data_IF_775172645753
#
_entry.id   IF_775172645753
#
_cell.length_a   1.000
_cell.length_b   1.000
_cell.length_c   1.000
_cell.angle_alpha   90.00
_cell.angle_beta   90.00
_cell.angle_gamma   90.00
#
_symmetry.space_group_name_H-M   'P 1'
#
loop_
_entity.id
_entity.type
_entity.pdbx_description
1 polymer ?
#
# COMPACT_ATOMS: atom_id res chain seq x y z
N UNK A 1 14.11 38.45 -11.12
CA UNK A 1 14.03 39.03 -9.46
C UNK A 1 14.06 37.24 -9.40
N UNK A 2 15.26 36.45 -9.05
CA UNK A 2 14.85 35.30 -8.79
C UNK A 2 15.43 34.86 -7.39
N UNK A 3 14.38 34.23 -6.54
CA UNK A 3 14.51 33.75 -4.95
C UNK A 3 14.58 32.18 -4.65
N UNK A 4 15.64 31.63 -4.68
CA UNK A 4 15.66 30.46 -4.45
C UNK A 4 16.33 30.10 -2.67
N UNK A 5 15.27 29.71 -2.03
CA UNK A 5 15.55 29.40 -0.78
C UNK A 5 16.07 27.84 -0.76
N UNK A 6 17.78 27.99 -1.14
CA UNK A 6 17.81 26.54 -0.46
C UNK A 6 17.66 26.27 0.96
N UNK A 7 16.92 25.27 1.67
CA UNK A 7 17.10 24.99 2.90
C UNK A 7 17.60 23.50 2.79
N UNK A 8 18.68 23.72 3.93
CA UNK A 8 19.57 22.65 4.11
C UNK A 8 19.14 21.71 4.79
N UNK A 9 18.70 20.54 5.03
CA UNK A 9 18.28 19.23 5.94
C UNK A 9 19.38 18.45 6.34
N UNK A 10 19.20 19.05 7.62
CA UNK A 10 20.65 18.64 8.63
C UNK A 10 20.05 17.36 9.33
N UNK A 11 20.88 15.88 8.44
CA UNK A 11 20.32 14.46 9.01
C UNK A 11 21.66 14.04 10.21
N UNK A 12 20.79 13.72 11.36
CA UNK A 12 21.52 13.54 12.57
C UNK A 12 21.88 12.09 12.47
N UNK A 13 23.24 11.73 12.13
CA UNK A 13 23.34 10.14 12.19
C UNK A 13 23.45 9.65 13.97
N UNK A 14 22.51 8.52 14.05
CA UNK A 14 22.60 7.80 15.30
C UNK A 14 22.07 6.63 14.88
N UNK A 15 23.08 5.17 14.97
CA UNK A 15 22.46 3.70 15.10
C UNK A 15 23.56 3.51 15.84
N UNK A 16 23.61 3.11 16.98
CA UNK A 16 24.60 2.42 17.87
C UNK A 16 23.54 0.88 17.53
N UNK A 17 24.62 -0.05 17.53
CA UNK A 17 24.49 -1.42 17.50
C UNK A 17 23.43 -2.43 18.05
N UNK A 18 22.29 -3.14 17.53
CA UNK A 18 21.99 -4.02 17.91
C UNK A 18 22.38 -5.60 17.47
N UNK A 19 22.66 -6.24 18.05
CA UNK A 19 23.52 -7.81 17.56
C UNK A 19 21.73 -9.00 17.78
N UNK A 20 21.51 -9.31 16.67
CA UNK A 20 20.88 -10.11 16.35
C UNK A 20 21.50 -11.58 15.78
N UNK A 21 20.99 -12.25 16.78
CA UNK A 21 21.51 -14.04 16.84
C UNK A 21 20.49 -14.68 16.17
N UNK A 22 21.23 -15.52 15.23
CA UNK A 22 19.86 -16.83 14.26
C UNK A 22 20.21 -17.76 15.15
N UNK A 23 19.07 -18.87 15.30
CA UNK A 23 19.76 -19.78 15.23
C UNK A 23 19.19 -20.52 13.60
N UNK A 24 19.61 -21.42 12.79
CA UNK A 24 19.56 -21.84 11.66
C UNK A 24 18.78 -23.64 12.41
N UNK A 25 17.85 -24.10 11.77
CA UNK A 25 17.93 -25.68 11.63
C UNK A 25 17.02 -26.11 10.00
N UNK A 26 18.41 -27.02 9.89
CA UNK A 26 18.50 -27.75 8.62
C UNK A 26 17.80 -29.10 8.97
N UNK A 27 16.46 -29.03 7.40
CA UNK A 27 16.40 -31.07 7.33
C UNK A 27 16.39 -31.04 6.08
N UNK A 28 16.94 -31.92 5.68
CA UNK A 28 17.59 -32.55 4.05
C UNK A 28 16.93 -33.38 3.97
N UNK A 29 16.39 -34.67 2.92
CA UNK A 29 16.33 -35.26 2.17
C UNK A 29 15.28 -35.72 1.63
N UNK A 30 15.35 -35.81 -0.22
CA UNK A 30 15.15 -36.71 -0.80
C UNK A 30 13.80 -37.88 -0.88
N UNK A 31 13.32 -37.00 -2.46
CA UNK A 31 13.08 -37.15 -3.84
C UNK A 31 12.31 -38.56 -3.77
N UNK A 32 10.87 -38.51 -4.43
CA UNK A 32 11.31 -39.57 -5.87
C UNK A 32 10.02 -39.00 -6.81
N UNK A 33 10.07 -38.42 -7.96
CA UNK A 33 8.73 -38.55 -8.75
C UNK A 33 9.15 -39.79 -10.23
N UNK A 34 8.06 -40.09 -10.77
CA UNK A 34 7.62 -39.43 -12.30
C UNK A 34 6.61 -39.29 -12.60
N UNK A 35 6.09 -38.20 -13.56
CA UNK A 35 5.32 -38.27 -14.83
C UNK A 35 4.36 -38.76 -14.92
N UNK A 36 3.17 -38.24 -15.58
CA UNK A 36 2.45 -38.34 -16.44
C UNK A 36 2.16 -37.28 -17.56
N UNK A 37 2.95 -37.06 -18.60
CA UNK A 37 2.28 -36.32 -19.63
C UNK A 37 1.14 -36.86 -20.73
N UNK A 38 0.00 -36.00 -20.73
CA UNK A 38 -1.05 -36.73 -21.38
C UNK A 38 -1.35 -34.92 -22.41
N UNK A 39 -1.01 -35.25 -23.92
CA UNK A 39 -0.48 -34.16 -25.02
C UNK A 39 -1.88 -35.50 -25.97
N UNK A 40 -2.34 -34.71 -26.94
CA UNK A 40 -3.32 -35.63 -28.35
C UNK A 40 -4.34 -36.73 -28.65
N UNK A 41 -5.40 -36.30 -29.02
CA UNK A 41 -5.49 -36.87 -29.66
C UNK A 41 -7.01 -36.49 -30.29
N UNK A 42 -6.83 -36.46 -31.89
CA UNK A 42 -7.70 -36.29 -33.27
C UNK A 42 -8.16 -37.33 -33.64
N UNK A 43 -9.48 -37.25 -33.65
CA UNK A 43 -9.99 -38.51 -34.70
C UNK A 43 -10.78 -37.88 -35.68
N UNK A 44 -10.23 -38.53 -37.18
CA UNK A 44 -11.07 -38.00 -38.21
C UNK A 44 -12.02 -39.00 -38.60
N UNK A 45 -13.04 -38.47 -40.03
CA UNK A 45 -13.60 -38.97 -40.36
C UNK A 45 -14.91 -38.46 -41.79
N UNK A 46 -14.17 -38.78 -42.83
CA UNK A 46 -14.28 -38.09 -44.40
C UNK A 46 -15.47 -38.21 -44.65
N UNK A 47 -16.22 -37.45 -45.84
CA UNK A 47 -16.15 -37.34 -47.43
C UNK A 47 -17.05 -36.56 -47.61
N UNK A 48 -17.19 -36.33 -48.88
CA UNK A 48 -18.32 -35.00 -49.70
C UNK A 48 -17.49 -34.28 -50.02
N UNK A 49 -16.69 -34.11 -51.76
CA UNK A 49 -16.13 -33.15 -52.76
C UNK A 49 -17.56 -32.19 -53.27
N UNK A 50 -16.94 -31.11 -53.59
CA UNK A 50 -16.62 -30.81 -54.37
C UNK A 50 -16.39 -29.08 -54.66
N UNK A 51 -15.63 -28.77 -55.67
CA UNK A 51 -15.19 -27.50 -55.90
C UNK A 51 -15.76 -25.98 -56.61
N UNK A 52 -15.75 -25.05 -56.06
CA UNK A 52 -15.58 -24.29 -57.55
C UNK A 52 -15.94 -22.83 -57.15
N UNK A 53 -14.89 -21.87 -57.17
CA UNK A 53 -15.57 -20.08 -57.04
C UNK A 53 -16.99 -19.67 -56.71
N UNK A 54 -16.59 -18.41 -56.37
CA UNK A 54 -15.87 -17.38 -56.36
C UNK A 54 -16.49 -15.97 -55.06
N UNK A 55 -14.78 -15.45 -54.57
CA UNK A 55 -14.36 -14.38 -53.67
C UNK A 55 -15.87 -13.38 -53.76
N UNK A 56 -16.48 -13.04 -52.93
CA UNK A 56 -17.69 -11.97 -52.91
C UNK A 56 -17.18 -10.85 -51.91
N UNK A 57 -16.38 -10.15 -52.46
CA UNK A 57 -15.75 -9.36 -52.22
C UNK A 57 -17.13 -8.40 -51.24
N UNK A 58 -16.76 -8.09 -50.28
CA UNK A 58 -17.91 -7.62 -49.36
C UNK A 58 -17.47 -6.47 -49.17
N UNK A 59 -18.23 -5.30 -49.73
CA UNK A 59 -17.85 -4.22 -50.25
C UNK A 59 -18.62 -3.60 -48.42
N UNK A 60 -18.43 -2.82 -47.57
CA UNK A 60 -18.48 -2.15 -46.92
C UNK A 60 -20.07 -1.02 -47.09
N UNK A 61 -20.90 -1.86 -45.98
CA UNK A 61 -22.12 -0.57 -46.39
C UNK A 61 -21.57 0.50 -45.96
N UNK A 62 -21.22 1.48 -46.71
CA UNK A 62 -21.17 3.05 -46.27
C UNK A 62 -22.79 3.29 -45.65
N UNK A 63 -22.63 3.11 -44.36
CA UNK A 63 -23.36 3.96 -43.76
C UNK A 63 -23.87 5.82 -44.09
N UNK A 64 -24.56 6.16 -44.71
CA UNK A 64 -24.81 7.39 -45.56
C UNK A 64 -24.79 8.08 -43.78
N UNK A 65 -23.68 8.93 -43.98
CA UNK A 65 -24.00 9.96 -42.75
C UNK A 65 -24.93 11.22 -43.43
N UNK A 66 -25.60 11.63 -42.15
CA UNK A 66 -26.99 12.20 -41.60
C UNK A 66 -26.59 13.86 -42.22
N UNK A 67 -25.67 14.16 -42.99
CA UNK A 67 -25.49 15.82 -43.61
C UNK A 67 -24.37 16.10 -44.80
N UNK A 68 -25.34 15.63 -45.68
CA UNK A 68 -24.99 16.29 -47.23
C UNK A 68 -26.55 16.61 -47.20
N UNK A 69 -26.42 17.75 -47.40
CA UNK A 69 -27.73 18.40 -48.54
C UNK A 69 -27.32 18.16 -49.94
N UNK A 70 -28.09 17.04 -50.08
CA UNK A 70 -28.02 16.50 -51.83
C UNK A 70 -29.66 17.91 -52.10
N UNK A 71 -29.37 18.58 -53.33
CA UNK A 71 -30.25 19.33 -54.53
C UNK A 71 -31.47 18.74 -54.20
N UNK A 72 -32.81 18.94 -54.15
CA UNK A 72 -33.94 18.05 -54.39
C UNK A 72 -33.95 17.20 -55.74
N UNK A 73 -33.40 17.99 -56.79
CA UNK A 73 -33.55 18.18 -58.28
C UNK A 73 -32.88 17.33 -59.04
N UNK A 74 -31.84 16.07 -57.99
CA UNK A 74 -31.53 14.96 -58.79
C UNK A 74 -31.73 13.96 -58.76
N UNK A 75 -33.16 13.63 -58.16
CA UNK A 75 -33.70 11.87 -57.22
C UNK A 75 -33.97 11.45 -58.58
N UNK A 76 -34.58 12.34 -59.67
CA UNK A 76 -35.10 11.88 -61.12
C UNK A 76 -33.79 11.27 -62.69
N UNK A 77 -32.62 11.40 -62.39
CA UNK A 77 -31.39 10.80 -62.80
C UNK A 77 -31.51 9.08 -62.84
N UNK A 78 -32.44 8.29 -63.70
CA UNK A 78 -32.25 7.24 -63.67
C UNK A 78 -31.68 6.83 -65.12
N UNK A 79 -30.14 6.23 -64.74
CA UNK A 79 -29.64 5.86 -65.31
C UNK A 79 -30.22 4.94 -66.80
N UNK A 80 -30.92 4.12 -66.03
CA UNK A 80 -31.63 2.78 -67.52
C UNK A 80 -32.97 3.69 -67.77
N UNK A 81 -33.30 4.79 -67.39
CA UNK A 81 -34.71 6.05 -68.42
C UNK A 81 -33.58 6.05 -69.39
N UNK A 82 -32.58 6.77 -69.18
CA UNK A 82 -31.57 7.46 -70.23
C UNK A 82 -30.80 6.56 -71.41
N UNK A 83 -30.44 4.82 -70.64
CA UNK A 83 -30.29 3.67 -71.70
C UNK A 83 -32.07 3.63 -72.97
N UNK A 84 -32.54 3.39 -71.85
CA UNK A 84 -33.98 2.86 -72.44
C UNK A 84 -34.57 4.26 -73.71
N UNK A 85 -33.92 5.25 -73.01
CA UNK A 85 -34.68 6.66 -74.29
C UNK A 85 -33.33 6.40 -75.25
N UNK A 86 -32.40 6.27 -75.32
CA UNK A 86 -31.55 5.86 -76.05
C UNK A 86 -31.23 4.32 -76.91
N UNK A 87 -31.81 3.55 -76.60
CA UNK A 87 -32.32 2.56 -77.00
C UNK A 87 -33.55 2.57 -78.33
N UNK A 88 -34.36 3.10 -77.65
CA UNK A 88 -35.89 3.80 -78.46
C UNK A 88 -35.52 4.90 -79.36
N UNK A 89 -34.48 5.55 -79.79
CA UNK A 89 -33.84 6.11 -80.88
C UNK A 89 -33.08 5.41 -81.90
N UNK A 90 -32.76 4.42 -81.32
CA UNK A 90 -31.86 3.41 -81.98
C UNK A 90 -33.02 2.66 -82.79
N UNK A 91 -34.65 2.31 -82.31
CA UNK A 91 -35.24 1.72 -83.01
C UNK A 91 -35.59 2.14 -83.88
N UNK A 92 -36.47 3.39 -83.95
CA UNK A 92 -36.66 4.63 -84.59
C UNK A 92 -35.99 4.63 -85.95
N UNK A 93 -35.88 3.34 -86.71
CA UNK A 93 -35.97 3.92 -88.11
C UNK A 93 -34.69 4.84 -88.71
N UNK A 94 -33.52 4.73 -89.03
CA UNK A 94 -32.51 5.52 -89.69
C UNK A 94 -33.11 5.97 -90.81
N UNK A 95 -33.26 7.44 -91.35
CA UNK A 95 -33.57 8.23 -92.63
C UNK A 95 -32.50 7.21 -93.25
N UNK A 96 -32.54 6.72 -94.41
CA UNK A 96 -32.13 6.39 -95.14
C UNK A 96 -32.25 7.81 -96.04
N UNK A 97 -30.48 8.14 -96.11
CA UNK A 97 -30.33 9.29 -96.63
C UNK A 97 -29.94 9.19 -98.06
N UNK A 98 -31.43 9.61 -98.80
CA UNK A 98 -31.16 9.48 -100.37
C UNK A 98 -30.41 10.39 -101.05
N UNK A 99 -29.55 10.03 -100.95
CA UNK A 99 -28.51 10.66 -101.49
C UNK A 99 -28.39 10.96 -103.13
N UNK A 100 -29.88 11.93 -103.34
CA UNK A 100 -30.66 11.89 -104.51
C UNK A 100 -31.63 13.08 -104.50
N UNK A 101 -30.74 14.17 -104.34
CA UNK A 101 -32.24 15.19 -104.57
C UNK A 101 -31.38 16.23 -105.10
N UNK A 102 -31.12 16.37 -106.70
CA UNK A 102 -31.29 17.26 -107.05
C UNK A 102 -30.61 19.16 -106.98
N UNK A 103 -30.05 18.80 -107.74
CA UNK A 103 -29.41 20.53 -109.00
C UNK A 103 -29.88 19.92 -110.19
N UNK A 104 -30.49 19.64 -110.68
CA UNK A 104 -31.25 19.73 -112.11
C UNK A 104 -31.93 20.52 -112.38
N UNK A 105 -31.58 22.12 -112.70
CA UNK A 105 -32.47 23.13 -112.44
C UNK A 105 -31.94 24.85 -112.65
N UNK A 106 -30.36 24.95 -113.09
CA UNK A 106 -30.37 26.34 -113.90
C UNK A 106 -28.98 26.25 -114.41
N UNK A 107 -28.78 25.58 -115.16
CA UNK A 107 -28.41 25.53 -116.29
C UNK A 107 -28.18 25.50 -118.52
N UNK A 108 -29.28 26.24 -118.13
CA UNK A 108 -29.21 26.03 -119.81
C UNK A 108 -29.67 27.74 -120.22
N UNK A 109 -28.71 28.53 -120.01
CA UNK A 109 -28.98 30.32 -119.87
C UNK A 109 -27.45 31.20 -119.34
N UNK A 110 -27.00 30.17 -119.09
CA UNK A 110 -25.60 30.64 -118.60
C UNK A 110 -24.03 30.34 -118.64
N UNK A 111 -23.51 31.32 -119.55
CA UNK A 111 -22.10 30.83 -120.39
C UNK A 111 -21.42 30.15 -119.71
N UNK A 112 -20.28 29.51 -119.46
CA UNK A 112 -19.42 28.72 -119.26
C UNK A 112 -18.55 29.38 -118.39
N UNK A 113 -18.10 30.70 -118.77
CA UNK A 113 -17.19 31.56 -117.64
C UNK A 113 -17.85 31.68 -116.29
N UNK A 114 -19.44 31.74 -116.55
CA UNK A 114 -20.07 32.10 -115.08
C UNK A 114 -19.84 30.74 -114.75
N UNK A 115 -20.08 29.97 -115.07
CA UNK A 115 -20.17 28.36 -114.46
C UNK A 115 -18.69 27.87 -113.74
N UNK A 116 -17.83 28.45 -114.21
CA UNK A 116 -16.34 28.45 -113.59
C UNK A 116 -16.42 29.21 -112.52
N UNK A 117 -16.39 30.43 -112.76
CA UNK A 117 -16.75 31.40 -111.26
C UNK A 117 -17.41 30.91 -110.32
N UNK A 118 -18.74 30.29 -110.37
CA UNK A 118 -19.18 29.46 -109.22
C UNK A 118 -18.57 28.45 -108.63
N UNK A 119 -18.49 27.71 -109.64
CA UNK A 119 -17.18 26.53 -108.85
C UNK A 119 -16.17 26.55 -108.15
N UNK A 120 -15.51 27.59 -108.62
CA UNK A 120 -13.91 28.26 -107.72
C UNK A 120 -14.52 28.85 -106.53
N UNK A 121 -15.84 29.47 -106.84
CA UNK A 121 -16.29 30.45 -105.26
C UNK A 121 -16.58 29.05 -104.38
N UNK A 122 -17.38 28.05 -104.45
CA UNK A 122 -17.49 27.08 -104.02
C UNK A 122 -16.96 26.07 -103.34
N UNK A 123 -15.68 25.85 -104.34
CA UNK A 123 -14.50 25.54 -104.00
C UNK A 123 -13.59 26.40 -102.93
N UNK A 124 -13.36 27.76 -103.07
CA UNK A 124 -13.05 28.01 -101.88
C UNK A 124 -13.87 28.22 -100.72
N UNK A 125 -15.42 28.58 -100.81
CA UNK A 125 -16.02 28.32 -99.14
C UNK A 125 -15.80 26.97 -98.74
N UNK A 126 -15.62 25.66 -99.72
CA UNK A 126 -15.94 24.32 -99.66
C UNK A 126 -14.03 24.61 -98.36
N UNK A 127 -13.38 24.75 -99.25
CA UNK A 127 -11.53 25.22 -98.54
C UNK A 127 -11.71 25.82 -97.39
N UNK A 128 -12.18 26.99 -97.27
CA UNK A 128 -12.28 27.89 -95.96
C UNK A 128 -13.28 27.09 -94.84
N UNK A 129 -14.34 26.45 -95.12
CA UNK A 129 -14.88 25.49 -93.94
C UNK A 129 -14.19 24.36 -93.38
N UNK A 130 -13.22 23.68 -94.76
CA UNK A 130 -12.42 22.93 -94.23
C UNK A 130 -11.91 23.04 -93.27
N UNK A 131 -10.54 24.21 -93.71
CA UNK A 131 -9.97 24.89 -92.80
C UNK A 131 -10.35 25.25 -91.39
N UNK A 132 -10.91 26.07 -91.15
CA UNK A 132 -11.92 26.09 -90.19
C UNK A 132 -11.92 25.01 -89.30
N UNK A 133 -12.91 23.75 -89.75
CA UNK A 133 -13.04 22.50 -89.01
C UNK A 133 -12.08 22.05 -88.14
N UNK A 134 -10.51 22.23 -89.38
CA UNK A 134 -9.51 21.62 -88.86
C UNK A 134 -8.99 22.56 -87.83
N UNK A 135 -8.37 23.91 -87.86
CA UNK A 135 -8.56 24.70 -86.64
C UNK A 135 -9.36 24.68 -85.35
N UNK A 136 -10.72 24.08 -85.56
CA UNK A 136 -11.33 23.75 -84.52
C UNK A 136 -11.04 22.56 -83.69
N UNK A 137 -10.68 21.60 -84.65
CA UNK A 137 -10.05 20.14 -84.00
C UNK A 137 -8.79 20.07 -83.44
N UNK A 138 -7.60 21.32 -84.03
CA UNK A 138 -6.85 21.50 -83.31
C UNK A 138 -6.85 21.85 -82.40
N UNK A 139 -7.66 23.02 -81.97
CA UNK A 139 -8.23 23.53 -80.98
C UNK A 139 -8.75 22.27 -79.65
N UNK A 140 -9.59 21.93 -80.19
CA UNK A 140 -9.67 20.88 -79.34
C UNK A 140 -9.11 19.40 -78.93
N UNK A 141 -8.32 19.22 -79.26
CA UNK A 141 -7.24 18.62 -79.68
C UNK A 141 -6.41 18.93 -78.63
N UNK A 142 -5.92 20.18 -78.47
CA UNK A 142 -5.03 20.96 -77.46
C UNK A 142 -5.56 21.13 -75.95
N UNK A 143 -6.92 21.47 -76.38
CA UNK A 143 -7.98 21.38 -74.77
C UNK A 143 -8.11 19.45 -74.40
N UNK A 144 -8.10 19.03 -75.26
CA UNK A 144 -7.85 17.56 -74.79
C UNK A 144 -6.80 17.00 -73.75
N UNK A 145 -5.37 17.31 -75.00
CA UNK A 145 -4.32 17.36 -74.09
C UNK A 145 -3.99 18.17 -72.97
N UNK A 146 -4.64 19.29 -72.24
CA UNK A 146 -4.95 19.86 -70.98
C UNK A 146 -5.56 19.55 -70.27
N UNK A 147 -6.63 18.89 -70.77
CA UNK A 147 -7.85 18.00 -69.80
C UNK A 147 -7.34 16.45 -69.20
N UNK A 148 -6.11 16.16 -70.15
CA UNK A 148 -5.93 15.03 -69.40
C UNK A 148 -4.54 15.16 -69.24
N UNK A 149 -3.51 15.92 -69.51
CA UNK A 149 -3.04 16.64 -67.64
C UNK A 149 -3.35 16.76 -66.65
N UNK A 150 -4.04 17.84 -66.77
CA UNK A 150 -4.99 17.93 -65.57
C UNK A 150 -6.24 16.52 -64.65
N UNK A 151 -6.23 16.09 -65.31
CA UNK A 151 -6.63 14.52 -64.58
C UNK A 151 -5.71 13.88 -64.12
N UNK A 152 -4.50 13.61 -65.07
CA UNK A 152 -3.28 12.84 -64.56
C UNK A 152 -2.69 13.71 -63.23
N UNK A 153 -2.32 15.03 -62.97
CA UNK A 153 -2.02 15.64 -61.99
C UNK A 153 -3.15 15.38 -60.45
N UNK A 154 -4.34 15.49 -61.24
CA UNK A 154 -5.40 14.76 -60.15
C UNK A 154 -5.16 13.69 -59.10
N UNK A 155 -4.83 12.77 -60.38
CA UNK A 155 -5.05 11.04 -59.81
C UNK A 155 -3.83 11.07 -58.78
N UNK A 156 -2.42 11.60 -59.42
CA UNK A 156 -1.20 11.86 -58.69
C UNK A 156 -1.52 12.26 -57.20
N UNK A 157 -1.85 13.66 -57.09
CA UNK A 157 -2.47 13.88 -55.85
C UNK A 157 -3.78 13.21 -55.23
N UNK A 158 -4.17 12.74 -55.36
CA UNK A 158 -5.30 11.59 -54.92
C UNK A 158 -4.80 10.67 -54.24
N UNK A 159 -3.75 9.99 -54.98
CA UNK A 159 -2.79 9.07 -54.59
C UNK A 159 -1.78 9.34 -53.52
N UNK A 160 -1.20 10.57 -53.35
CA UNK A 160 -0.52 11.47 -52.68
C UNK A 160 -1.50 11.30 -51.01
N UNK A 161 -2.59 12.07 -51.59
CA UNK A 161 -3.35 12.39 -49.88
C UNK A 161 -3.38 10.82 -49.65
N UNK A 162 -4.20 9.82 -50.49
CA UNK A 162 -4.72 8.60 -49.68
C UNK A 162 -3.65 8.06 -49.34
N UNK A 163 -1.75 7.99 -49.33
CA UNK A 163 -0.75 7.22 -48.64
C UNK A 163 -0.94 8.68 -47.35
N UNK A 164 -0.85 9.92 -47.45
CA UNK A 164 -0.73 10.43 -46.07
C UNK A 164 -2.11 9.75 -45.27
N UNK A 165 -3.06 10.18 -45.54
CA UNK A 165 -4.39 9.51 -44.57
C UNK A 165 -4.18 7.71 -44.31
N UNK A 166 -3.34 7.10 -45.17
CA UNK A 166 -3.17 5.98 -44.27
C UNK A 166 -1.85 5.78 -43.32
N UNK A 167 -0.90 7.09 -43.54
CA UNK A 167 -0.20 7.07 -42.12
C UNK A 167 -0.82 7.46 -41.18
N UNK A 168 -1.69 8.52 -41.35
CA UNK A 168 -1.87 9.54 -40.29
C UNK A 168 -2.70 8.14 -39.25
N UNK A 169 -3.38 7.43 -39.66
CA UNK A 169 -4.73 6.50 -39.35
C UNK A 169 -3.79 5.49 -38.61
N UNK A 170 -2.65 5.35 -38.79
CA UNK A 170 -2.05 4.01 -38.56
C UNK A 170 -1.43 5.07 -37.68
N UNK A 171 -1.63 5.96 -37.25
CA UNK A 171 -0.11 7.08 -36.46
C UNK A 171 -1.39 7.44 -35.09
N UNK A 172 -2.77 7.58 -35.45
CA UNK A 172 -3.62 7.73 -34.76
C UNK A 172 -4.12 6.29 -34.01
N UNK A 173 -4.00 5.47 -34.88
CA UNK A 173 -3.92 4.12 -34.07
C UNK A 173 -2.61 3.82 -32.72
N UNK A 174 -1.92 4.13 -33.36
CA UNK A 174 -0.71 3.64 -32.11
C UNK A 174 -0.79 4.96 -31.31
N UNK A 175 -1.05 6.33 -31.39
CA UNK A 175 -1.04 6.77 -29.89
C UNK A 175 -2.36 6.42 -29.44
N UNK A 176 -3.62 6.08 -29.70
CA UNK A 176 -4.67 5.24 -29.02
C UNK A 176 -4.31 4.02 -28.17
N UNK A 177 -3.21 3.43 -28.99
CA UNK A 177 -2.81 2.12 -27.77
C UNK A 177 -2.18 2.67 -26.54
N UNK A 178 -0.98 3.92 -27.06
CA UNK A 178 -0.13 4.06 -25.99
C UNK A 178 -0.99 4.65 -24.89
N UNK A 179 -1.88 5.36 -25.21
CA UNK A 179 -2.93 6.28 -24.47
C UNK A 179 -3.65 5.05 -23.65
N UNK A 180 -4.24 4.10 -23.94
CA UNK A 180 -4.66 3.06 -23.66
C UNK A 180 -4.05 2.36 -22.39
N UNK A 181 -2.92 2.06 -23.08
CA UNK A 181 -1.39 1.15 -22.04
C UNK A 181 -1.51 1.95 -20.53
N UNK A 182 -1.23 3.67 -21.03
CA UNK A 182 -1.03 4.29 -19.90
C UNK A 182 -2.07 4.50 -19.14
N UNK A 183 -3.50 4.47 -19.56
CA UNK A 183 -4.64 4.45 -18.35
C UNK A 183 -4.70 3.49 -18.16
N UNK A 184 -4.47 2.22 -18.64
CA UNK A 184 -4.05 1.05 -17.64
C UNK A 184 -3.42 0.94 -16.14
N UNK A 185 -2.30 1.35 -16.55
CA UNK A 185 -1.25 1.77 -15.85
C UNK A 185 -1.50 2.90 -14.51
N UNK A 186 -2.43 3.86 -14.84
CA UNK A 186 -2.67 4.75 -14.29
C UNK A 186 -3.98 3.66 -13.09
N UNK A 187 -4.60 3.47 -13.96
CA UNK A 187 -5.83 2.20 -13.19
C UNK A 187 -4.81 1.36 -12.20
N UNK A 188 -4.33 0.46 -12.47
CA UNK A 188 -2.79 -0.15 -11.87
C UNK A 188 -2.47 0.84 -10.68
N UNK A 189 -2.00 1.67 -10.81
CA UNK A 189 -1.39 2.46 -9.79
C UNK A 189 -1.95 3.06 -9.03
N UNK A 190 -3.35 3.08 -9.28
CA UNK A 190 -4.47 3.89 -8.19
C UNK A 190 -4.82 2.66 -7.21
N UNK A 191 -5.05 1.37 -7.91
CA UNK A 191 -5.76 0.71 -7.47
C UNK A 191 -4.36 0.02 -6.04
N UNK A 192 -2.90 0.04 -6.56
CA UNK A 192 -2.37 0.05 -5.22
C UNK A 192 -1.98 0.63 -4.39
N UNK A 193 -2.04 2.53 -4.92
CA UNK A 193 -2.22 3.00 -3.57
C UNK A 193 -3.68 3.20 -3.07
N UNK A 194 -4.50 2.70 -3.07
CA UNK A 194 -5.95 2.50 -2.46
C UNK A 194 -5.26 0.94 -1.34
N UNK A 195 -4.58 0.16 -1.96
CA UNK A 195 -4.72 -0.71 -1.22
C UNK A 195 -3.52 -0.34 -0.22
N UNK A 196 -2.37 0.30 -0.84
CA UNK A 196 -1.29 0.69 0.29
C UNK A 196 -1.83 1.69 1.54
N UNK A 197 -2.58 2.50 1.14
CA UNK A 197 -3.67 3.71 2.35
C UNK A 197 -4.31 2.81 3.04
N UNK A 198 -4.84 1.27 2.84
CA UNK A 198 -6.04 1.09 3.31
C UNK A 198 -4.71 0.09 4.22
N UNK A 199 -3.66 -0.03 4.20
CA UNK A 199 -2.79 -1.27 4.64
C UNK A 199 -2.23 -0.05 6.10
N UNK A 200 -1.75 1.05 5.48
CA UNK A 200 -1.38 2.24 6.30
C UNK A 200 -2.28 2.64 7.42
N UNK A 201 -3.77 2.39 7.02
CA UNK A 201 -4.57 2.91 8.21
C UNK A 201 -4.55 1.59 9.16
N UNK A 202 -4.72 0.91 8.58
CA UNK A 202 -4.71 -0.67 9.20
C UNK A 202 -3.60 -0.33 10.50
N UNK A 203 -2.16 -0.08 9.96
CA UNK A 203 -1.26 -0.25 11.03
C UNK A 203 -1.31 0.91 11.85
N UNK A 204 -1.75 2.28 11.48
CA UNK A 204 -1.97 3.20 12.74
C UNK A 204 -2.95 2.71 13.92
N UNK A 205 -4.42 2.22 13.01
CA UNK A 205 -5.05 1.56 14.00
C UNK A 205 -4.37 0.67 15.16
N UNK A 206 -3.78 -0.34 14.64
CA UNK A 206 -3.21 -1.04 15.46
C UNK A 206 -2.17 -0.70 16.18
N UNK A 207 -1.05 0.11 16.01
CA UNK A 207 -0.69 1.17 16.53
C UNK A 207 -1.36 1.81 17.87
N UNK A 208 -2.15 2.49 17.13
CA UNK A 208 -3.36 3.49 18.34
C UNK A 208 -3.75 2.47 19.73
N UNK A 209 -3.52 1.34 19.35
CA UNK A 209 -4.40 0.42 20.47
C UNK A 209 -2.92 -0.59 20.94
N UNK A 210 -1.78 -0.93 20.42
CA UNK A 210 -0.96 -0.56 21.21
C UNK A 210 -0.42 -0.07 22.30
N UNK A 211 -0.02 1.14 22.01
CA UNK A 211 -0.02 2.16 23.07
C UNK A 211 -0.76 2.25 23.86
N UNK A 212 -2.51 2.08 23.64
CA UNK A 212 -2.89 2.41 25.09
C UNK A 212 -2.79 0.98 26.12
N UNK A 213 -2.62 -0.31 25.00
CA UNK A 213 -2.23 -1.34 26.15
C UNK A 213 -1.23 -1.32 26.73
N UNK A 214 -0.01 -0.57 25.96
CA UNK A 214 0.97 -0.56 26.44
C UNK A 214 1.17 0.71 27.92
N UNK A 215 0.15 1.71 27.97
CA UNK A 215 -0.04 2.78 28.67
C UNK A 215 -0.72 2.25 29.79
N UNK A 216 -1.63 1.30 29.86
CA UNK A 216 -2.63 0.61 30.89
C UNK A 216 -1.57 -0.83 31.29
N UNK A 217 -0.75 -1.13 31.15
CA UNK A 217 0.42 -1.88 31.53
C UNK A 217 1.60 -1.01 32.51
N UNK A 218 1.76 -0.07 32.11
CA UNK A 218 2.84 0.77 32.82
C UNK A 218 2.04 1.64 33.62
N UNK A 219 0.74 1.89 33.36
CA UNK A 219 0.45 2.31 34.87
C UNK A 219 -0.01 1.27 36.32
N UNK A 220 -0.20 -0.09 35.46
CA UNK A 220 -0.44 -1.35 36.20
C UNK A 220 1.55 -1.80 37.00
N UNK A 221 2.15 -1.87 35.93
CA UNK A 221 3.61 -1.75 36.77
C UNK A 221 3.87 -0.96 37.89
N UNK A 222 3.90 0.49 37.46
CA UNK A 222 3.93 1.20 38.73
C UNK A 222 3.44 1.55 39.82
N UNK A 223 2.00 0.57 40.06
CA UNK A 223 1.32 0.57 40.81
C UNK A 223 2.01 -0.31 41.71
N UNK A 224 2.22 -1.79 41.20
CA UNK A 224 2.88 -2.66 41.63
C UNK A 224 4.22 -2.66 42.17
N UNK A 225 4.91 -1.29 41.61
CA UNK A 225 6.05 -0.99 42.22
C UNK A 225 6.06 -0.29 43.35
N UNK A 226 5.08 0.99 43.56
CA UNK A 226 4.81 1.97 44.85
C UNK A 226 4.66 0.74 45.52
N UNK A 227 3.58 -0.89 45.93
CA UNK A 227 3.19 -1.27 46.70
C UNK A 227 4.30 -2.07 46.96
N UNK A 228 5.11 -3.31 46.20
CA UNK A 228 6.96 -3.43 46.60
C UNK A 228 7.36 -2.52 47.33
N UNK A 229 7.34 -1.15 47.42
CA UNK A 229 8.61 -0.20 47.88
C UNK A 229 7.70 -0.23 49.51
N UNK A 230 6.56 -0.02 49.38
CA UNK A 230 5.62 0.50 50.39
C UNK A 230 6.15 -0.46 51.55
N UNK A 231 5.80 -2.31 50.82
CA UNK A 231 5.67 -3.14 51.94
C UNK A 231 7.46 -3.50 52.04
N UNK A 232 8.41 -3.16 51.66
CA UNK A 232 10.12 -3.15 51.93
C UNK A 232 10.09 -1.41 52.99
N UNK A 233 9.68 -0.74 53.10
CA UNK A 233 9.32 0.41 53.75
C UNK A 233 8.79 -0.14 55.36
N UNK A 234 7.68 -0.97 55.35
CA UNK A 234 6.98 -1.12 56.18
C UNK A 234 8.11 -3.02 57.27
N UNK A 235 8.67 -3.50 56.03
CA UNK A 235 9.78 -4.66 56.70
C UNK A 235 10.71 -4.09 57.18
N UNK A 236 11.36 -2.73 56.44
CA UNK A 236 12.44 -2.35 57.35
C UNK A 236 11.93 -1.66 58.60
N UNK A 237 11.20 -0.80 58.69
CA UNK A 237 10.58 -0.35 60.37
C UNK A 237 10.08 -1.22 61.25
N UNK A 238 9.08 -2.61 61.08
CA UNK A 238 9.20 -3.84 62.13
C UNK A 238 10.67 -4.14 61.98
N UNK A 239 11.62 -4.40 61.41
CA UNK A 239 13.40 -5.01 61.55
C UNK A 239 13.52 -4.16 62.43
N UNK A 240 13.70 -2.92 62.61
CA UNK A 240 13.98 -1.71 63.14
C UNK A 240 13.48 -1.39 64.51
N UNK A 241 12.30 -2.04 64.38
CA UNK A 241 11.13 -1.89 66.27
C UNK A 241 11.52 -3.10 66.70
N UNK A 242 11.85 -4.60 66.35
CA UNK A 242 12.01 -5.24 66.49
C UNK A 242 13.97 -5.53 67.47
N UNK A 243 14.62 -4.76 66.63
CA UNK A 243 15.78 -4.91 66.76
C UNK A 243 15.40 -3.97 68.32
N UNK A 244 15.06 -2.79 68.48
CA UNK A 244 15.15 -1.94 69.48
C UNK A 244 13.90 -2.50 70.32
N UNK A 245 13.14 -3.31 70.69
CA UNK A 245 12.83 -3.92 71.43
C UNK A 245 13.92 -5.02 72.14
N UNK A 246 14.27 -5.74 71.36
CA UNK A 246 14.90 -6.73 71.62
C UNK A 246 16.24 -6.02 72.67
N UNK A 247 16.61 -4.85 72.28
CA UNK A 247 17.64 -3.91 73.06
C UNK A 247 17.09 -3.68 74.09
N UNK A 248 16.56 -3.22 74.13
CA UNK A 248 15.30 -2.97 75.50
C UNK A 248 15.32 -3.64 76.17
N UNK A 249 15.04 -5.45 76.08
CA UNK A 249 14.79 -6.10 76.80
C UNK A 249 16.01 -6.78 77.30
N UNK A 250 16.97 -6.72 76.60
CA UNK A 250 18.12 -7.24 77.01
C UNK A 250 18.74 -6.10 78.27
N UNK A 251 18.71 -5.07 78.06
CA UNK A 251 18.92 -4.08 79.22
C UNK A 251 17.97 -4.26 80.31
N UNK A 252 16.99 -4.27 80.25
CA UNK A 252 15.88 -4.46 81.54
C UNK A 252 16.12 -6.03 81.99
N UNK A 253 16.42 -7.02 81.74
CA UNK A 253 17.27 -8.41 81.91
C UNK A 253 18.45 -8.27 82.50
N UNK A 254 19.52 -7.05 81.88
CA UNK A 254 20.89 -6.55 82.87
C UNK A 254 20.51 -6.12 84.38
N UNK A 255 19.55 -5.44 84.14
CA UNK A 255 19.35 -4.66 85.00
C UNK A 255 18.41 -5.20 86.20
N UNK A 256 18.29 -6.33 85.80
CA UNK A 256 16.96 -7.29 86.88
C UNK A 256 18.29 -8.80 87.45
N UNK A 257 19.46 -8.69 86.30
CA UNK A 257 20.03 -9.77 87.03
C UNK A 257 21.33 -9.21 87.43
N UNK A 258 21.56 -7.62 87.81
CA UNK A 258 22.10 -6.94 88.76
C UNK A 258 21.75 -7.22 90.30
N UNK A 259 20.29 -6.39 90.00
CA UNK A 259 19.76 -6.38 91.46
C UNK A 259 19.70 -7.84 91.99
N UNK A 260 18.98 -8.38 91.39
CA UNK A 260 19.23 -10.22 91.54
C UNK A 260 20.19 -10.73 92.37
N UNK A 261 21.65 -10.36 91.85
CA UNK A 261 23.06 -10.37 92.29
C UNK A 261 23.39 -9.58 94.07
N UNK A 262 22.77 -8.61 94.03
CA UNK A 262 22.83 -7.44 94.83
C UNK A 262 22.27 -8.32 96.40
N UNK A 263 20.53 -8.92 95.63
CA UNK A 263 19.78 -9.05 96.90
C UNK A 263 20.23 -10.39 97.14
N UNK A 264 21.02 -11.46 96.59
CA UNK A 264 21.53 -12.69 97.02
C UNK A 264 22.58 -12.24 97.66
N UNK A 265 23.40 -11.54 97.31
CA UNK A 265 25.06 -11.00 98.66
C UNK A 265 24.21 -10.67 99.81
N UNK A 266 23.00 -9.70 99.90
CA UNK A 266 22.44 -8.96 101.04
C UNK A 266 21.95 -10.47 101.69
N UNK A 267 20.93 -11.22 101.28
CA UNK A 267 20.68 -11.97 101.94
C UNK A 267 22.04 -13.11 102.57
N UNK A 268 22.79 -13.26 101.72
CA UNK A 268 23.97 -14.55 102.09
C UNK A 268 24.74 -13.26 103.60
N UNK A 269 24.88 -12.23 103.54
CA UNK A 269 25.25 -11.27 104.54
C UNK A 269 24.13 -11.64 105.79
N UNK A 270 23.20 -11.46 105.74
CA UNK A 270 22.09 -11.26 106.69
C UNK A 270 22.29 -12.70 107.67
N UNK A 271 22.25 -13.85 106.58
CA UNK A 271 22.11 -14.95 106.86
C UNK A 271 23.57 -15.34 107.65
N UNK A 272 24.59 -14.61 107.42
CA UNK A 272 26.08 -14.98 108.14
C UNK A 272 25.57 -14.36 109.48
N UNK A 273 25.40 -13.41 109.29
CA UNK A 273 24.52 -12.43 110.50
C UNK A 273 23.89 -13.52 112.03
N UNK A 274 22.60 -13.83 111.07
CA UNK A 274 22.12 -14.42 112.06
C UNK A 274 22.42 -15.82 112.37
N UNK A 275 23.39 -16.59 111.99
CA UNK A 275 24.33 -17.65 112.18
C UNK A 275 25.41 -17.36 113.10
N UNK A 276 25.99 -16.30 113.47
CA UNK A 276 26.79 -15.76 114.16
C UNK A 276 25.87 -15.18 115.55
N UNK A 277 24.94 -14.87 115.11
CA UNK A 277 23.68 -13.88 116.41
C UNK A 277 23.33 -15.48 117.41
N UNK A 278 22.91 -16.38 116.82
CA UNK A 278 22.51 -17.93 117.40
C UNK A 278 23.61 -18.32 118.05
N UNK A 279 25.12 -18.20 117.68
CA UNK A 279 26.10 -18.83 118.54
C UNK A 279 26.13 -17.73 119.54
N UNK A 280 26.27 -16.50 119.17
CA UNK A 280 26.25 -15.52 120.64
C UNK A 280 25.39 -16.08 121.68
N UNK A 281 24.38 -15.86 121.35
CA UNK A 281 23.15 -16.26 122.46
C UNK A 281 23.54 -17.94 122.80
N UNK A 282 24.30 -19.07 122.44
CA UNK A 282 24.35 -19.98 122.99
C UNK A 282 25.62 -19.91 124.09
N UNK A 283 26.28 -19.06 123.59
CA UNK A 283 27.88 -18.61 124.62
C UNK A 283 27.11 -17.79 125.44
N UNK A 284 26.27 -17.26 125.55
CA UNK A 284 25.23 -16.08 126.85
C UNK A 284 24.46 -16.92 127.58
N UNK A 285 24.28 -17.89 127.02
CA UNK A 285 23.36 -18.68 127.89
C UNK A 285 24.52 -19.84 128.76
N UNK A 286 25.44 -20.10 127.92
CA UNK A 286 26.58 -20.81 128.78
C UNK A 286 27.01 -19.80 129.86
N UNK A 287 27.57 -18.70 129.56
CA UNK A 287 28.07 -17.81 130.70
C UNK A 287 26.90 -17.42 131.55
N UNK A 288 25.73 -17.05 131.58
CA UNK A 288 24.78 -17.20 132.36
C UNK A 288 24.45 -17.99 133.49
N UNK A 289 24.85 -19.51 133.03
CA UNK A 289 25.03 -20.49 133.61
C UNK A 289 25.99 -20.43 134.77
N UNK A 290 27.11 -20.14 134.04
CA UNK A 290 28.29 -20.29 134.85
C UNK A 290 28.43 -19.53 136.03
N UNK A 291 27.76 -18.01 135.77
CA UNK A 291 27.64 -17.12 136.41
C UNK A 291 26.81 -17.20 137.94
N UNK A 292 25.30 -18.27 137.82
CA UNK A 292 24.43 -18.18 138.20
C UNK A 292 24.73 -19.31 139.54
N UNK A 293 25.81 -20.51 138.77
CA UNK A 293 26.29 -21.41 139.43
C UNK A 293 27.33 -20.78 140.99
N UNK A 294 28.29 -19.97 139.71
CA UNK A 294 28.99 -19.35 141.02
C UNK A 294 28.72 -18.21 141.95
N UNK A 295 27.41 -17.93 141.56
CA UNK A 295 26.89 -16.79 142.53
C UNK A 295 25.83 -17.69 143.95
N UNK A 296 25.46 -18.93 143.62
CA UNK A 296 25.09 -19.78 144.35
C UNK A 296 26.26 -20.56 145.36
N UNK A 297 27.57 -20.87 144.67
CA UNK A 297 28.23 -21.30 145.35
C UNK A 297 28.88 -20.38 146.34
N UNK A 298 28.78 -18.61 146.24
CA UNK A 298 29.30 -17.95 146.65
C UNK A 298 28.28 -17.11 147.83
N UNK A 299 27.17 -17.90 147.78
CA UNK A 299 26.05 -17.51 149.01
C UNK A 299 25.95 -18.79 149.85
N UNK A 300 26.13 -20.07 149.47
CA UNK A 300 26.36 -21.21 149.89
C UNK A 300 27.72 -21.08 151.03
N UNK A 301 29.01 -20.62 150.28
CA UNK A 301 30.11 -20.04 151.40
C UNK A 301 29.43 -18.94 152.63
N UNK A 302 29.05 -17.98 152.16
CA UNK A 302 28.85 -17.15 153.29
C UNK A 302 27.76 -17.72 154.02
N UNK A 303 26.99 -17.98 153.79
CA UNK A 303 25.79 -18.81 154.70
C UNK A 303 26.57 -20.02 155.50
N UNK A 304 27.84 -20.75 154.97
CA UNK A 304 28.70 -21.74 155.91
C UNK A 304 29.75 -20.51 156.63
N UNK A 305 30.28 -19.71 156.00
CA UNK A 305 31.02 -18.88 157.07
C UNK A 305 30.30 -18.44 158.31
N UNK A 306 28.85 -17.59 158.05
CA UNK A 306 28.23 -17.14 158.76
C UNK A 306 27.86 -18.21 160.31
N UNK A 307 27.48 -19.61 159.76
CA UNK A 307 27.43 -20.24 160.73
C UNK A 307 28.57 -20.75 161.23
N UNK A 308 30.23 -20.82 160.79
CA UNK A 308 31.22 -20.54 161.47
C UNK A 308 31.31 -19.53 162.59
N UNK A 309 31.27 -18.62 162.39
CA UNK A 309 30.93 -17.42 163.19
C UNK A 309 30.47 -17.08 164.51
N UNK A 310 29.14 -17.94 164.24
CA UNK A 310 28.21 -18.42 165.69
C UNK A 310 28.66 -19.25 166.55
N UNK A 311 29.39 -20.10 165.86
CA UNK A 311 30.49 -21.15 166.67
C UNK A 311 31.58 -20.39 167.36
N UNK A 312 31.74 -19.31 167.57
CA UNK A 312 32.81 -18.32 168.54
C UNK A 312 31.99 -17.06 168.88
N UNK A 313 31.18 -17.78 170.36
CA UNK A 313 31.14 -17.45 171.67
C UNK A 313 32.13 -17.73 172.47
#
# INVERSE_FOLDING_TARGET
MYNIYFWSVEIPLSSEGLVHVHPETKLKNKSTSPANKVQNKLQFANKGRKANSSVKLRCCSVQTASDVAIPEDFSDFSLAKTISKIEGQLEEGLPERSDDEIFSGAGKDIGTKAQIRFLKAKLHVMQEELDNVVCECNKKEDDIQHLKSQVKNFEEDCARQQRTINVQQSQIEKYKNLFEEANKKCDELQQQLSSVERELENKRRLQTQAATIQSAIEVRLNRALEEAEKYKLELNKLKQNNKDIANEENKKIEVLKSENKKLEKQKGELMIGFKKQLKLIDILKRQKMHIEAAKLLSFTEEEFMKTLEWGTS
#
